data_IF_821922125358
#
_entry.id   IF_821922125358
#
_cell.length_a   1.000
_cell.length_b   1.000
_cell.length_c   1.000
_cell.angle_alpha   90.00
_cell.angle_beta   90.00
_cell.angle_gamma   90.00
#
_symmetry.space_group_name_H-M   'P 1'
#
loop_
_entity.id
_entity.type
_entity.pdbx_description
1 polymer ?
#
# COMPACT_ATOMS: atom_id res chain seq x y z
N UNK A 1 -6.37 -14.28 -11.46
CA UNK A 1 -7.51 -15.70 -11.96
C UNK A 1 -6.78 -15.50 -13.86
N UNK A 2 -7.35 -14.67 -13.69
CA UNK A 2 -6.80 -14.23 -15.40
C UNK A 2 -5.66 -15.44 -16.43
N UNK A 3 -4.91 -15.66 -15.55
CA UNK A 3 -3.49 -16.28 -15.74
C UNK A 3 -3.98 -18.25 -15.22
N UNK A 4 -5.27 -18.34 -15.38
CA UNK A 4 -5.26 -19.76 -15.11
C UNK A 4 -4.36 -20.99 -15.43
N UNK A 5 -3.47 -20.83 -16.29
CA UNK A 5 -3.21 -21.69 -16.65
C UNK A 5 -1.68 -21.64 -15.85
N UNK A 6 -1.54 -20.56 -15.08
CA UNK A 6 -0.02 -20.80 -14.21
C UNK A 6 -0.70 -20.90 -13.00
N UNK A 7 0.28 -21.88 -12.35
CA UNK A 7 -0.08 -22.39 -10.81
C UNK A 7 0.33 -20.92 -9.92
N UNK A 8 1.84 -20.13 -10.39
CA UNK A 8 1.56 -19.30 -9.34
C UNK A 8 0.28 -18.29 -9.51
N UNK A 9 -0.33 -17.96 -10.70
CA UNK A 9 -1.47 -17.55 -10.52
C UNK A 9 -2.42 -17.46 -9.54
N UNK A 10 -2.74 -19.04 -9.76
CA UNK A 10 -4.19 -19.29 -9.23
C UNK A 10 -3.87 -18.94 -7.59
N UNK A 11 -2.38 -19.54 -7.18
CA UNK A 11 -1.89 -19.73 -5.95
C UNK A 11 -2.47 -18.04 -5.59
N UNK A 12 -1.86 -16.94 -6.10
CA UNK A 12 -1.99 -15.40 -6.19
C UNK A 12 -3.66 -15.56 -5.84
N UNK A 13 -4.09 -15.84 -6.99
CA UNK A 13 -5.52 -15.28 -7.04
C UNK A 13 -6.58 -15.99 -5.45
N UNK A 14 -5.81 -16.72 -5.12
CA UNK A 14 -6.67 -17.40 -4.05
C UNK A 14 -5.90 -16.63 -2.73
N UNK A 15 -5.11 -16.68 -2.81
CA UNK A 15 -4.16 -15.69 -1.31
C UNK A 15 -4.96 -14.61 -1.23
N UNK A 16 -5.20 -14.06 -2.27
CA UNK A 16 -5.58 -12.42 -2.74
C UNK A 16 -7.03 -12.14 -1.61
N UNK A 17 -7.82 -13.26 -2.34
CA UNK A 17 -9.34 -13.55 -2.45
C UNK A 17 -9.69 -13.21 -0.84
N UNK A 18 -9.31 -14.66 -0.73
CA UNK A 18 -9.11 -15.26 1.02
C UNK A 18 -9.17 -14.03 2.44
N UNK A 19 -7.62 -13.55 2.14
CA UNK A 19 -6.98 -12.11 2.45
C UNK A 19 -7.73 -10.99 2.40
N UNK A 20 -8.07 -10.57 1.59
CA UNK A 20 -9.37 -9.49 0.68
C UNK A 20 -10.26 -9.41 1.40
N UNK A 21 -11.11 -10.80 1.29
CA UNK A 21 -12.24 -10.86 2.60
C UNK A 21 -12.12 -10.39 3.48
N UNK A 22 -11.39 -11.54 4.04
CA UNK A 22 -10.57 -10.94 5.45
C UNK A 22 -10.69 -9.95 6.12
N UNK A 23 -9.84 -9.21 5.65
CA UNK A 23 -9.40 -7.82 5.89
C UNK A 23 -10.78 -6.92 5.86
N UNK A 24 -11.87 -7.02 4.38
CA UNK A 24 -12.64 -6.21 4.43
C UNK A 24 -13.97 -6.72 5.43
N UNK A 25 -14.13 -7.50 5.50
CA UNK A 25 -14.77 -8.02 6.93
C UNK A 25 -14.15 -7.29 8.27
N UNK A 26 -12.96 -7.43 8.62
CA UNK A 26 -12.54 -6.27 9.64
C UNK A 26 -12.78 -5.02 9.30
N UNK A 27 -12.79 -4.17 8.39
CA UNK A 27 -13.04 -3.18 7.83
C UNK A 27 -14.63 -2.80 8.10
N UNK A 28 -15.38 -3.74 7.82
CA UNK A 28 -16.68 -3.49 7.73
C UNK A 28 -16.99 -3.64 9.09
N UNK A 29 -16.54 -4.54 10.07
CA UNK A 29 -16.87 -4.55 11.57
C UNK A 29 -17.30 -3.32 12.05
N UNK A 30 -15.47 -2.79 12.17
CA UNK A 30 -14.88 -1.83 12.54
C UNK A 30 -16.05 -0.50 12.42
N UNK A 31 -16.43 -0.39 11.39
CA UNK A 31 -17.40 0.50 10.61
C UNK A 31 -18.68 0.47 11.31
N UNK A 32 -18.68 -0.44 11.46
CA UNK A 32 -20.31 -1.05 12.16
C UNK A 32 -20.48 -0.28 13.70
N UNK A 33 -18.85 -0.67 14.51
CA UNK A 33 -18.81 -0.23 15.87
C UNK A 33 -18.33 1.15 16.03
N UNK A 34 -17.82 1.84 14.64
CA UNK A 34 -17.60 2.93 14.82
C UNK A 34 -19.39 3.77 14.62
N UNK A 35 -20.16 3.32 13.94
CA UNK A 35 -21.11 3.78 13.44
C UNK A 35 -22.74 3.38 14.87
N UNK A 36 -21.91 2.44 15.50
CA UNK A 36 -23.02 2.00 16.95
C UNK A 36 -22.71 3.33 18.03
N UNK A 37 -21.41 4.16 18.09
CA UNK A 37 -21.18 5.22 18.84
C UNK A 37 -21.64 6.34 18.50
N UNK A 38 -21.00 6.58 17.12
CA UNK A 38 -20.93 8.24 16.67
C UNK A 38 -22.41 8.31 15.92
N UNK A 39 -23.54 7.29 15.50
CA UNK A 39 -24.84 7.56 14.62
C UNK A 39 -24.33 7.79 13.67
N UNK A 40 -23.06 8.38 12.99
CA UNK A 40 -22.73 8.23 11.42
C UNK A 40 -21.07 7.76 10.88
N UNK A 41 -21.42 7.75 9.43
CA UNK A 41 -20.03 7.21 8.95
C UNK A 41 -19.67 8.41 7.99
N UNK A 42 -19.96 9.91 8.14
CA UNK A 42 -19.55 10.28 7.45
C UNK A 42 -18.25 11.24 7.86
N UNK A 43 -17.16 11.81 6.86
CA UNK A 43 -15.98 11.99 7.96
C UNK A 43 -16.29 13.31 8.63
N UNK A 44 -16.96 14.64 8.06
CA UNK A 44 -17.71 15.47 9.06
C UNK A 44 -18.26 15.25 9.74
N UNK A 45 -19.21 14.34 9.82
CA UNK A 45 -20.00 13.93 10.91
C UNK A 45 -19.03 13.57 11.96
N UNK A 46 -18.00 12.55 11.76
CA UNK A 46 -17.54 12.05 12.58
C UNK A 46 -16.29 13.04 13.45
N UNK A 47 -15.93 14.14 12.61
CA UNK A 47 -15.23 15.12 13.72
C UNK A 47 -16.13 15.62 14.27
N UNK A 48 -17.32 16.12 14.14
CA UNK A 48 -18.18 16.84 15.15
C UNK A 48 -18.82 15.81 16.53
N UNK A 49 -18.94 14.74 15.91
CA UNK A 49 -19.76 14.07 16.84
C UNK A 49 -18.66 13.38 17.77
N UNK A 50 -17.79 12.85 17.04
CA UNK A 50 -16.44 12.38 18.15
C UNK A 50 -16.00 13.55 18.72
N UNK A 51 -15.89 14.29 20.07
CA UNK A 51 -15.95 15.38 20.94
C UNK A 51 -14.69 14.89 21.66
N UNK A 52 -14.43 15.48 22.49
CA UNK A 52 -12.82 15.42 23.12
C UNK A 52 -13.12 14.39 24.49
N UNK A 53 -12.27 13.10 24.32
CA UNK A 53 -12.18 12.05 25.08
C UNK A 53 -13.32 11.05 24.18
N UNK A 54 -13.91 10.99 23.64
CA UNK A 54 -14.86 9.75 22.99
C UNK A 54 -13.80 8.76 22.70
N UNK A 55 -12.84 9.24 21.92
CA UNK A 55 -11.67 8.65 21.20
C UNK A 55 -11.20 7.78 22.33
N UNK A 56 -11.50 7.83 23.59
CA UNK A 56 -10.73 6.73 24.11
C UNK A 56 -11.45 5.86 25.38
N UNK A 57 -12.96 6.02 24.07
CA UNK A 57 -14.16 4.81 24.38
C UNK A 57 -13.64 3.38 24.11
N UNK A 58 -13.89 2.00 24.48
CA UNK A 58 -13.24 1.02 24.27
C UNK A 58 -13.79 0.53 22.76
N UNK A 59 -15.22 0.59 22.39
CA UNK A 59 -15.77 0.68 21.63
C UNK A 59 -14.70 1.32 20.11
N UNK A 60 -15.19 2.68 20.39
CA UNK A 60 -13.90 3.10 19.04
C UNK A 60 -13.00 3.18 18.87
N UNK A 61 -12.29 2.52 19.94
CA UNK A 61 -10.87 2.26 19.58
C UNK A 61 -10.52 0.53 18.77
N UNK A 62 -11.74 -0.23 19.58
CA UNK A 62 -11.92 -1.22 18.78
C UNK A 62 -12.30 -1.36 17.40
N UNK A 63 -13.26 -0.30 17.07
CA UNK A 63 -14.00 -0.06 15.44
C UNK A 63 -12.36 0.58 14.84
N UNK A 64 -12.05 1.58 15.96
CA UNK A 64 -10.62 1.93 14.35
C UNK A 64 -9.63 0.81 14.41
N UNK A 65 -9.11 0.59 15.24
CA UNK A 65 -8.38 -0.51 15.04
C UNK A 65 -8.82 -1.57 14.16
N UNK A 66 -10.00 -2.08 14.19
CA UNK A 66 -10.16 -3.07 13.30
C UNK A 66 -9.94 -2.38 11.68
N UNK A 67 -10.73 -0.97 11.20
CA UNK A 67 -10.71 -0.51 10.64
C UNK A 67 -9.24 -0.23 10.07
N UNK A 68 -8.02 -0.14 10.54
CA UNK A 68 -6.82 -0.14 10.36
C UNK A 68 -6.19 -1.20 10.32
N UNK A 69 -6.57 -1.91 10.87
CA UNK A 69 -6.57 -3.77 9.92
C UNK A 69 -7.00 -3.65 8.48
N UNK A 70 -7.74 -3.42 8.45
CA UNK A 70 -9.15 -3.71 6.95
C UNK A 70 -8.28 -2.85 5.98
N UNK A 71 -7.65 -1.60 6.12
CA UNK A 71 -7.02 -0.60 5.31
C UNK A 71 -5.65 -1.03 5.45
N UNK A 72 -4.76 -0.96 6.61
CA UNK A 72 -3.86 -1.87 6.72
C UNK A 72 -3.43 -2.96 5.59
N UNK A 73 -4.38 -4.07 5.10
CA UNK A 73 -4.32 -4.67 4.51
C UNK A 73 -4.36 -4.61 3.06
N UNK A 74 -5.04 -3.04 2.91
CA UNK A 74 -5.47 -2.79 1.12
C UNK A 74 -4.02 -2.07 1.48
N UNK A 75 -3.24 -0.96 1.95
CA UNK A 75 -1.96 -0.60 1.87
C UNK A 75 -0.70 -1.05 1.64
N UNK A 76 -1.12 -2.84 2.17
CA UNK A 76 0.08 -3.54 2.51
C UNK A 76 1.03 -3.16 3.67
N UNK A 77 0.77 -2.54 4.70
CA UNK A 77 1.02 -2.21 6.23
C UNK A 77 1.57 -3.87 6.73
N UNK A 78 3.03 -3.45 7.33
CA UNK A 78 3.30 -4.62 8.03
C UNK A 78 2.42 -4.41 9.17
N UNK A 79 1.40 -6.00 10.26
CA UNK A 79 1.92 -6.78 9.60
C UNK A 79 1.33 -7.69 8.45
N UNK A 80 0.43 -6.52 8.11
CA UNK A 80 -0.90 -7.25 7.31
C UNK A 80 -0.26 -7.44 5.56
N UNK A 81 1.00 -7.21 4.82
CA UNK A 81 1.73 -7.05 3.80
C UNK A 81 2.27 -8.67 3.25
N UNK A 82 1.29 -9.80 3.40
CA UNK A 82 2.46 -10.67 3.24
C UNK A 82 1.25 -11.21 1.45
N UNK A 83 0.95 -10.87 1.63
CA UNK A 83 0.21 -11.16 0.18
C UNK A 83 0.90 -10.51 -0.99
N UNK A 84 1.22 -9.43 -0.77
CA UNK A 84 1.75 -8.29 -1.36
C UNK A 84 2.60 -9.00 -2.63
N UNK A 85 3.88 -9.50 -1.79
CA UNK A 85 5.06 -10.04 -2.93
C UNK A 85 4.59 -10.90 -3.52
N UNK A 86 3.79 -11.96 -3.12
CA UNK A 86 3.24 -13.29 -4.15
C UNK A 86 2.08 -12.92 -5.21
N UNK A 87 1.18 -11.37 -4.77
CA UNK A 87 0.53 -11.45 -5.84
C UNK A 87 0.95 -10.77 -6.80
N UNK A 88 1.86 -9.40 -6.40
CA UNK A 88 2.69 -8.68 -7.85
C UNK A 88 3.48 -10.01 -8.36
N UNK A 89 4.02 -11.24 -7.99
CA UNK A 89 4.69 -11.98 -8.61
C UNK A 89 3.91 -12.49 -9.81
N UNK A 90 2.47 -13.32 -9.23
CA UNK A 90 1.67 -14.25 -9.73
C UNK A 90 0.49 -13.17 -10.74
N UNK A 91 0.72 -12.10 -10.16
CA UNK A 91 -0.47 -11.58 -11.50
C UNK A 91 0.75 -10.96 -12.95
N UNK A 92 -0.32 -10.48 -14.04
CA UNK A 92 0.07 -10.20 -14.61
C UNK A 92 0.95 -8.61 -14.70
N UNK A 93 2.21 -8.62 -15.17
CA UNK A 93 2.78 -6.97 -14.66
C UNK A 93 1.45 -5.84 -15.03
N UNK A 94 0.56 -5.79 -15.84
CA UNK A 94 -0.32 -4.36 -16.02
C UNK A 94 -1.53 -4.92 -14.49
N UNK A 95 -1.62 -6.04 -14.51
CA UNK A 95 -2.65 -5.98 -13.09
C UNK A 95 -1.94 -5.64 -11.67
N UNK A 96 -0.37 -5.90 -11.87
CA UNK A 96 0.68 -6.00 -10.70
C UNK A 96 0.90 -4.24 -10.76
N UNK A 97 0.56 -3.63 -11.66
CA UNK A 97 0.88 -1.71 -11.72
C UNK A 97 -0.58 -1.47 -10.83
N UNK A 98 -1.37 -1.69 -11.90
CA UNK A 98 -3.28 -1.38 -10.35
C UNK A 98 -2.93 -1.39 -9.08
N UNK A 99 -2.09 -2.74 -8.57
CA UNK A 99 -2.21 -3.22 -7.34
C UNK A 99 -1.63 -2.19 -6.82
N UNK A 100 -0.44 -1.71 -7.35
CA UNK A 100 0.79 -0.82 -6.79
C UNK A 100 0.54 0.26 -6.28
N UNK A 101 -0.33 1.28 -7.50
CA UNK A 101 -0.32 2.38 -8.07
C UNK A 101 -1.77 3.21 -7.58
N UNK A 102 -2.86 2.72 -8.28
CA UNK A 102 -3.96 2.97 -8.38
C UNK A 102 -5.49 3.07 -6.93
N UNK A 103 -5.02 1.77 -6.72
CA UNK A 103 -5.22 0.92 -5.30
C UNK A 103 -5.10 1.68 -4.44
N UNK A 104 -3.42 1.69 -3.81
CA UNK A 104 -3.07 2.28 -3.17
C UNK A 104 -3.40 3.87 -2.92
N UNK A 105 -3.15 4.40 -3.60
CA UNK A 105 -3.34 5.83 -3.63
C UNK A 105 -4.68 6.27 -3.47
N UNK A 106 -6.16 5.38 -4.02
CA UNK A 106 -7.10 5.56 -3.45
C UNK A 106 -7.32 5.45 -2.33
N UNK A 107 -6.87 4.27 -1.39
CA UNK A 107 -7.20 3.92 0.12
C UNK A 107 -6.32 4.94 0.89
N UNK A 108 -4.68 5.16 0.30
CA UNK A 108 -4.18 6.17 1.02
C UNK A 108 -5.17 7.64 1.38
N UNK A 109 -5.58 8.21 0.00
CA UNK A 109 -6.60 9.35 0.18
C UNK A 109 -8.03 8.94 0.95
N UNK A 110 -8.33 7.65 1.15
CA UNK A 110 -9.67 7.21 1.89
C UNK A 110 -8.78 7.87 3.55
N UNK A 111 -7.60 7.16 4.11
CA UNK A 111 -7.16 7.12 5.16
C UNK A 111 -6.97 8.44 5.60
N UNK A 112 -5.94 9.30 4.43
CA UNK A 112 -5.83 10.81 4.48
C UNK A 112 -6.99 11.76 5.32
N UNK A 113 -8.18 11.54 4.38
CA UNK A 113 -9.76 12.14 4.25
C UNK A 113 -10.04 12.05 6.00
N UNK A 114 -9.80 10.49 6.39
CA UNK A 114 -10.23 10.08 7.61
C UNK A 114 -10.01 11.05 8.91
N UNK A 115 -8.24 10.86 8.88
CA UNK A 115 -7.34 11.57 9.14
C UNK A 115 -7.50 13.50 9.48
N UNK A 116 -7.94 13.61 8.66
CA UNK A 116 -8.09 15.16 8.32
C UNK A 116 -9.40 16.11 9.09
N UNK A 117 -10.71 15.13 8.72
CA UNK A 117 -11.58 15.61 9.40
C UNK A 117 -12.44 14.89 10.80
N UNK A 118 -11.73 14.01 10.77
CA UNK A 118 -11.99 12.98 12.21
C UNK A 118 -10.70 13.15 13.18
N UNK A 119 -10.79 13.13 14.52
CA UNK A 119 -10.04 13.27 15.57
C UNK A 119 -9.07 12.18 16.06
N UNK A 120 -9.12 11.36 15.01
CA UNK A 120 -8.67 9.98 15.26
C UNK A 120 -6.98 10.03 15.43
N UNK A 121 -6.57 10.79 15.14
CA UNK A 121 -5.12 11.19 15.47
C UNK A 121 -4.50 11.73 16.55
N UNK A 122 -5.96 12.42 17.32
CA UNK A 122 -5.49 13.00 18.34
C UNK A 122 -5.35 11.93 19.62
N UNK A 123 -5.70 10.81 19.31
CA UNK A 123 -5.64 9.07 20.24
C UNK A 123 -4.22 9.34 20.25
N UNK A 124 -3.57 9.21 21.71
CA UNK A 124 -2.26 8.74 21.73
C UNK A 124 -2.11 6.79 20.98
N UNK A 125 -2.80 6.08 21.40
CA UNK A 125 -3.06 4.64 21.30
C UNK A 125 -3.12 4.63 19.67
N UNK A 126 -3.73 5.10 19.02
CA UNK A 126 -3.73 5.73 17.52
C UNK A 126 -2.54 5.70 16.87
N UNK A 127 -1.88 6.49 17.55
CA UNK A 127 -0.69 7.54 16.70
C UNK A 127 0.53 6.07 17.26
N UNK A 128 0.40 5.63 18.37
CA UNK A 128 1.59 4.85 18.75
C UNK A 128 1.25 3.61 17.62
N UNK A 129 0.35 3.12 17.56
CA UNK A 129 0.09 2.20 16.78
C UNK A 129 0.53 2.13 15.36
N UNK A 130 0.56 3.18 15.18
CA UNK A 130 0.21 3.66 13.45
C UNK A 130 2.35 3.90 13.11
N UNK A 131 2.41 4.42 14.50
CA UNK A 131 4.07 4.93 14.52
C UNK A 131 4.76 3.55 14.20
N UNK A 132 4.24 2.27 15.48
CA UNK A 132 4.67 1.22 15.09
C UNK A 132 4.90 0.34 13.76
N UNK A 133 3.33 0.37 13.10
CA UNK A 133 3.00 -0.40 11.78
C UNK A 133 4.30 0.49 10.66
N UNK A 134 4.08 1.93 10.88
CA UNK A 134 5.11 2.50 9.78
C UNK A 134 6.23 2.00 9.88
N UNK A 135 6.88 2.09 10.70
CA UNK A 135 8.63 1.78 11.76
C UNK A 135 8.78 0.30 10.75
N UNK A 136 7.64 -0.77 11.32
CA UNK A 136 8.12 -1.69 10.81
C UNK A 136 7.89 -2.20 9.13
N UNK A 137 6.65 -1.38 9.06
CA UNK A 137 6.65 -1.64 7.41
C UNK A 137 8.03 -0.97 6.57
N UNK A 138 8.60 -0.02 6.97
CA UNK A 138 9.95 0.88 6.41
C UNK A 138 10.62 -0.29 6.79
N UNK A 139 11.30 -0.49 7.76
CA UNK A 139 12.67 -1.96 8.08
C UNK A 139 12.45 -2.97 7.09
N UNK A 140 10.91 -3.74 7.47
CA UNK A 140 10.85 -5.02 7.13
C UNK A 140 10.63 -5.08 5.78
N UNK A 141 10.29 -4.21 4.62
CA UNK A 141 9.82 -3.47 3.27
C UNK A 141 11.06 -3.66 2.48
N UNK A 142 12.27 -2.66 3.19
CA UNK A 142 13.46 -2.24 2.71
C UNK A 142 14.28 -3.58 2.88
N UNK A 143 14.74 -4.30 4.11
CA UNK A 143 15.38 -5.56 4.08
C UNK A 143 15.43 -6.55 3.51
N UNK A 144 13.34 -6.84 3.25
CA UNK A 144 12.86 -7.61 2.17
C UNK A 144 13.07 -7.73 1.18
N UNK A 145 13.36 -6.62 0.55
CA UNK A 145 13.79 -6.08 -0.75
C UNK A 145 14.75 -6.26 -1.54
N UNK A 146 16.09 -6.57 -0.44
CA UNK A 146 17.39 -6.28 -0.75
C UNK A 146 17.96 -8.60 -1.14
N UNK A 147 16.89 -9.14 -0.32
CA UNK A 147 16.63 -10.60 -1.01
C UNK A 147 16.48 -11.07 -2.10
N UNK A 148 15.31 -10.17 -2.59
CA UNK A 148 14.59 -10.35 -4.20
C UNK A 148 15.40 -10.63 -5.24
N UNK A 149 15.21 -11.66 -5.98
CA UNK A 149 15.59 -12.28 -7.55
C UNK A 149 14.49 -11.73 -8.00
N UNK A 150 13.35 -11.71 -7.80
CA UNK A 150 12.25 -11.14 -8.63
C UNK A 150 12.20 -9.67 -8.88
N UNK A 151 12.10 -9.18 -9.89
CA UNK A 151 11.74 -7.83 -9.96
C UNK A 151 9.87 -7.30 -9.36
N UNK A 152 9.29 -7.46 -9.74
CA UNK A 152 7.82 -7.58 -9.15
C UNK A 152 8.17 -7.68 -7.93
N UNK A 153 8.41 -8.87 -7.06
CA UNK A 153 8.43 -9.17 -5.64
C UNK A 153 9.50 -7.79 -4.77
N UNK A 154 10.27 -7.58 -5.76
CA UNK A 154 11.15 -6.20 -5.18
C UNK A 154 10.38 -4.77 -5.53
N UNK A 155 9.85 -4.53 -6.18
CA UNK A 155 9.05 -3.45 -6.43
C UNK A 155 7.57 -3.84 -5.36
N UNK A 156 7.36 -4.90 -4.94
CA UNK A 156 6.46 -5.21 -3.98
C UNK A 156 7.18 -4.87 -2.56
N UNK A 157 7.82 -5.09 -2.55
CA UNK A 157 8.44 -4.91 -1.16
C UNK A 157 8.90 -3.34 -0.87
N UNK A 158 9.30 -2.65 -1.97
CA UNK A 158 9.61 -1.30 -2.00
C UNK A 158 8.44 -0.61 -1.68
N UNK A 159 7.13 -1.02 -2.41
CA UNK A 159 5.64 -0.33 -2.24
C UNK A 159 5.42 -0.37 -0.38
N UNK A 160 5.47 -1.65 -0.04
CA UNK A 160 5.31 -1.91 1.39
C UNK A 160 6.67 -0.88 2.24
N UNK A 161 7.36 -0.63 1.89
CA UNK A 161 8.28 0.56 2.69
C UNK A 161 8.12 2.46 2.48
N UNK A 162 7.58 2.47 1.28
CA UNK A 162 6.99 3.47 0.68
C UNK A 162 5.75 3.71 1.22
N UNK A 163 4.49 2.94 1.20
CA UNK A 163 3.67 3.13 2.56
C UNK A 163 3.85 3.31 3.76
N UNK A 164 5.00 2.89 4.11
CA UNK A 164 5.48 3.04 5.90
C UNK A 164 5.77 4.82 5.66
N UNK A 165 6.88 5.52 5.19
CA UNK A 165 6.87 6.89 4.47
C UNK A 165 5.88 7.38 4.75
N UNK A 166 4.93 6.94 3.95
CA UNK A 166 3.47 7.75 3.76
C UNK A 166 2.76 7.70 4.97
N UNK A 167 2.62 6.99 5.73
CA UNK A 167 2.35 6.84 7.14
C UNK A 167 2.96 7.73 8.59
N UNK A 168 4.37 7.83 8.20
CA UNK A 168 5.08 8.63 9.02
C UNK A 168 4.35 10.11 9.07
N UNK A 169 4.64 10.00 7.29
CA UNK A 169 3.87 11.58 6.73
C UNK A 169 2.53 11.71 7.33
N UNK A 170 1.61 11.33 7.33
CA UNK A 170 0.08 11.39 7.93
C UNK A 170 0.34 12.01 9.48
N UNK A 171 0.87 10.71 10.09
CA UNK A 171 1.74 11.19 11.34
C UNK A 171 1.93 12.50 12.17
N UNK A 172 2.78 13.05 11.09
CA UNK A 172 3.46 14.41 10.70
C UNK A 172 2.64 15.23 10.59
N UNK A 173 2.08 15.23 9.46
CA UNK A 173 0.60 16.20 9.29
C UNK A 173 -0.35 16.70 10.04
N UNK A 174 -0.62 15.38 11.26
CA UNK A 174 -1.66 16.08 12.20
C UNK A 174 -0.31 17.08 13.87
N UNK A 175 0.65 16.84 13.76
CA UNK A 175 1.35 17.46 14.84
C UNK A 175 1.63 18.58 14.13
N UNK A 176 1.14 18.70 12.56
CA UNK A 176 1.86 20.56 12.15
C UNK A 176 2.99 20.38 11.25
N UNK A 177 3.56 19.62 11.70
CA UNK A 177 5.28 19.40 11.12
C UNK A 177 5.58 19.15 9.36
N UNK A 178 4.28 19.16 9.08
CA UNK A 178 4.23 18.71 7.38
C UNK A 178 3.11 19.23 6.74
N UNK A 179 3.58 19.92 5.45
CA UNK A 179 2.31 20.13 4.91
C UNK A 179 1.47 18.98 4.02
N UNK A 180 0.12 19.28 3.85
CA UNK A 180 -0.39 18.33 2.45
C UNK A 180 0.23 18.43 1.57
N UNK A 181 0.75 19.28 1.02
CA UNK A 181 1.07 19.67 -0.07
C UNK A 181 2.66 18.62 -0.26
N UNK A 182 3.29 18.59 0.27
CA UNK A 182 4.29 18.02 0.90
C UNK A 182 3.95 15.87 0.40
N UNK A 183 2.90 15.84 0.98
CA UNK A 183 2.14 14.29 1.18
C UNK A 183 1.80 14.27 -0.51
N UNK A 184 1.07 14.81 -1.22
CA UNK A 184 0.91 15.31 -2.26
C UNK A 184 1.81 15.13 -3.49
N UNK A 185 2.97 15.73 -3.10
CA UNK A 185 3.81 15.99 -4.22
C UNK A 185 4.47 14.40 -3.90
N UNK A 186 4.90 13.57 -2.81
CA UNK A 186 5.09 12.89 -2.61
C UNK A 186 4.62 11.61 -3.11
N UNK A 187 3.40 11.56 -3.05
CA UNK A 187 2.35 10.59 -3.71
C UNK A 187 2.66 10.46 -4.75
N UNK A 188 2.59 11.65 -5.70
CA UNK A 188 2.47 12.03 -7.33
C UNK A 188 4.34 11.40 -7.79
N UNK A 189 5.11 11.19 -6.56
CA UNK A 189 6.42 10.51 -6.98
C UNK A 189 6.47 9.02 -6.84
N UNK A 190 5.95 9.10 -6.24
CA UNK A 190 5.75 7.16 -6.03
C UNK A 190 4.59 6.92 -7.11
N UNK A 191 3.99 7.41 -7.20
CA UNK A 191 2.88 7.24 -8.59
C UNK A 191 4.00 6.72 -9.53
N UNK A 192 4.14 8.24 -10.30
CA UNK A 192 5.04 8.29 -11.43
C UNK A 192 5.78 6.68 -11.85
N UNK A 193 6.48 6.93 -10.26
CA UNK A 193 8.41 6.02 -10.10
C UNK A 193 7.70 4.17 -10.60
N UNK A 194 6.63 4.20 -10.02
CA UNK A 194 6.13 3.13 -9.99
C UNK A 194 5.01 2.58 -11.27
N UNK A 195 4.53 3.58 -11.41
CA UNK A 195 4.08 3.36 -12.75
C UNK A 195 5.23 2.96 -14.36
N UNK A 196 6.58 4.04 -14.17
CA UNK A 196 7.44 3.73 -14.61
C UNK A 196 7.94 2.69 -14.79
N UNK A 197 8.42 1.91 -13.54
CA UNK A 197 8.88 0.79 -13.26
C UNK A 197 8.35 -0.60 -13.60
N UNK A 198 7.44 -0.62 -12.88
CA UNK A 198 6.01 -1.67 -13.73
C UNK A 198 5.58 -1.15 -15.60
N UNK A 199 6.02 -0.27 -15.87
CA UNK A 199 6.02 0.04 -17.54
C UNK A 199 6.86 -0.92 -17.96
N UNK A 200 7.89 -0.60 -17.61
CA UNK A 200 8.95 -1.07 -17.76
C UNK A 200 9.39 -2.64 -18.12
N UNK A 201 8.69 -3.40 -17.03
CA UNK A 201 8.19 -4.97 -16.75
C UNK A 201 7.43 -5.33 -17.57
N UNK A 202 6.59 -4.54 -17.69
CA UNK A 202 5.21 -5.17 -18.87
C UNK A 202 6.21 -4.83 -20.45
N UNK A 203 6.57 -4.02 -20.63
CA UNK A 203 6.95 -3.68 -22.09
C UNK A 203 8.29 -4.77 -22.31
N UNK A 204 8.96 -5.41 -20.93
CA UNK A 204 10.47 -6.59 -21.25
C UNK A 204 9.60 -8.04 -21.73
N UNK A 205 8.19 -7.51 -20.37
CA UNK A 205 7.37 -9.03 -20.41
C UNK A 205 6.26 -9.33 -22.18
N UNK A 206 6.84 -10.34 -22.65
CA UNK A 206 5.85 -11.05 -24.09
C UNK A 206 4.46 -11.15 -23.62
N UNK A 207 3.74 -10.50 -24.33
CA UNK A 207 1.92 -10.26 -24.00
C UNK A 207 1.19 -11.33 -24.70
N UNK A 208 2.02 -12.28 -25.83
CA UNK A 208 1.79 -13.39 -26.38
C UNK A 208 2.20 -14.77 -25.91
N UNK A 209 3.71 -15.21 -25.56
CA UNK A 209 4.09 -16.12 -25.49
C UNK A 209 4.96 -16.37 -24.02
N UNK A 210 4.91 -16.86 -23.05
CA UNK A 210 5.61 -17.33 -21.97
C UNK A 210 5.19 -16.45 -20.86
N UNK A 211 5.91 -17.07 -19.57
CA UNK A 211 5.83 -15.88 -18.48
C UNK A 211 6.40 -14.51 -18.26
N UNK A 212 6.21 -13.85 -17.34
CA UNK A 212 6.60 -12.23 -17.44
C UNK A 212 8.25 -12.38 -17.21
N UNK A 213 8.86 -11.08 -17.77
CA UNK A 213 10.18 -10.45 -17.67
C UNK A 213 10.28 -10.71 -16.10
N UNK A 214 10.50 -11.46 -14.96
CA UNK A 214 10.38 -11.21 -13.72
C UNK A 214 11.01 -11.43 -12.77
N UNK A 215 12.24 -11.78 -13.82
CA UNK A 215 13.49 -12.30 -12.68
C UNK A 215 14.89 -10.99 -13.11
N UNK A 216 15.32 -10.66 -12.18
CA UNK A 216 16.51 -9.50 -12.35
C UNK A 216 17.31 -10.25 -13.27
N UNK A 217 17.51 -11.10 -13.66
CA UNK A 217 18.44 -11.93 -14.58
C UNK A 217 18.42 -10.91 -16.10
N UNK A 218 17.27 -10.95 -16.34
CA UNK A 218 16.48 -10.62 -17.58
C UNK A 218 16.91 -9.28 -17.63
N UNK A 219 17.23 -8.14 -16.76
CA UNK A 219 17.32 -6.96 -16.85
C UNK A 219 18.94 -6.80 -17.15
N UNK A 220 20.23 -7.82 -17.20
CA UNK A 220 21.33 -7.87 -17.20
C UNK A 220 21.73 -7.31 -18.89
N UNK A 221 22.18 -6.11 -18.68
CA UNK A 221 22.57 -5.54 -20.14
C UNK A 221 21.65 -4.55 -20.78
N UNK A 222 20.42 -4.68 -20.18
CA UNK A 222 19.30 -3.57 -21.16
C UNK A 222 20.07 -2.80 -21.61
N UNK A 223 20.83 -1.91 -20.98
CA UNK A 223 21.10 -0.70 -21.80
C UNK A 223 21.80 -1.15 -23.59
N UNK A 224 22.69 -2.51 -23.57
CA UNK A 224 22.80 -2.54 -24.93
C UNK A 224 21.77 -3.24 -25.61
N UNK A 225 20.38 -3.54 -25.38
CA UNK A 225 19.71 -4.35 -25.90
C UNK A 225 18.72 -2.96 -26.24
N UNK A 226 17.94 -2.23 -25.53
CA UNK A 226 17.10 -1.34 -24.96
C UNK A 226 17.35 0.04 -24.21
N UNK A 227 18.33 1.06 -24.45
CA UNK A 227 19.08 2.26 -23.75
C UNK A 227 18.15 2.85 -23.32
N UNK A 228 16.46 3.49 -23.72
CA UNK A 228 15.24 3.84 -23.26
C UNK A 228 14.99 3.25 -21.70
N UNK A 229 14.56 1.83 -22.11
CA UNK A 229 13.73 1.33 -21.28
C UNK A 229 14.65 1.41 -20.36
N UNK A 230 16.46 1.27 -20.54
CA UNK A 230 17.21 1.18 -19.23
C UNK A 230 17.13 1.92 -18.19
N UNK A 231 17.79 3.28 -18.98
CA UNK A 231 17.48 4.39 -18.60
C UNK A 231 16.21 5.30 -17.83
N UNK A 232 14.81 4.52 -18.45
CA UNK A 232 13.53 4.67 -17.45
C UNK A 232 13.76 4.14 -16.29
N UNK A 233 13.93 2.77 -16.83
CA UNK A 233 14.27 1.73 -15.38
C UNK A 233 15.26 2.69 -14.02
N UNK A 234 16.32 3.16 -14.05
CA UNK A 234 17.38 3.41 -13.52
C UNK A 234 16.60 4.86 -13.23
N UNK A 235 16.24 5.62 -13.62
CA UNK A 235 15.67 6.89 -13.29
C UNK A 235 14.42 6.38 -12.15
N UNK A 236 13.13 5.69 -12.28
CA UNK A 236 12.41 5.37 -11.59
C UNK A 236 12.70 4.35 -10.29
N UNK A 237 13.79 3.66 -10.77
CA UNK A 237 14.25 2.91 -9.24
C UNK A 237 14.99 3.83 -8.33
N UNK A 238 16.05 4.98 -8.86
CA UNK A 238 16.74 6.07 -8.33
C UNK A 238 15.59 7.13 -7.51
N UNK A 239 14.37 7.27 -8.21
CA UNK A 239 13.26 8.07 -7.40
C UNK A 239 12.77 7.47 -6.60
N UNK A 240 12.95 6.32 -6.67
CA UNK A 240 12.28 5.12 -5.02
C UNK A 240 13.11 4.64 -4.09
N UNK A 241 14.32 5.49 -4.73
CA UNK A 241 15.03 5.02 -3.41
C UNK A 241 15.77 6.17 -2.50
#
# INVERSE_FOLDING_TARGET
GYAFRQKRSLEASIKYTILSAAASSFLLFGMALVYAQSGDLSFVALGKNLGDGMLNEPLLLAGFGLMIVGLGFKLSLVPFHLWTPDVYQGAPAPVSTFLATASKIAIFGVVMRLFLYAPVGDSEAIRVVLAIIAFASIIFGNLMALSQTNIKRLLGYSSISHLGYLLVALIALQTGEMSMEAVGVYLAGYLFSSLGAFGVVSLMSSPYRGPDADSLFSYRGLFWHRPILAAVMTVMMLSLA
#
